data_IF_667926716454
#
_entry.id   IF_667926716454
#
_cell.length_a   1.000
_cell.length_b   1.000
_cell.length_c   1.000
_cell.angle_alpha   90.00
_cell.angle_beta   90.00
_cell.angle_gamma   90.00
#
_symmetry.space_group_name_H-M   'P 1'
#
loop_
_entity.id
_entity.type
_entity.pdbx_description
1 polymer ?
#
# COMPACT_ATOMS: atom_id res chain seq x y z
N UNK A 1 38.39 -8.74 79.14
CA UNK A 1 39.14 -10.20 78.76
C UNK A 1 37.80 -10.95 77.62
N UNK A 2 38.65 -11.40 76.61
CA UNK A 2 38.22 -11.90 75.51
C UNK A 2 36.47 -12.38 75.68
N UNK A 3 36.22 -12.07 73.97
CA UNK A 3 36.77 -13.22 72.97
C UNK A 3 35.59 -12.70 71.65
N UNK A 4 37.25 -12.39 71.12
CA UNK A 4 37.15 -12.49 69.23
C UNK A 4 36.41 -13.58 68.92
N UNK A 5 35.63 -13.59 68.03
CA UNK A 5 34.84 -14.83 67.02
C UNK A 5 33.77 -14.04 66.30
N UNK A 6 33.85 -13.80 65.11
CA UNK A 6 34.37 -14.16 63.81
C UNK A 6 33.86 -13.53 62.57
N UNK A 7 35.01 -12.94 61.97
CA UNK A 7 34.87 -12.02 60.98
C UNK A 7 34.75 -12.73 59.39
N UNK A 8 34.60 -13.60 59.44
CA UNK A 8 34.74 -14.17 58.31
C UNK A 8 33.21 -14.65 57.60
N UNK A 9 32.10 -14.38 58.47
CA UNK A 9 30.81 -14.79 57.43
C UNK A 9 30.17 -13.33 56.92
N UNK A 10 30.69 -12.17 56.99
CA UNK A 10 30.06 -10.89 56.69
C UNK A 10 30.76 -10.80 54.90
N UNK A 11 31.93 -11.19 54.62
CA UNK A 11 32.83 -11.25 53.82
C UNK A 11 32.55 -11.93 52.54
N UNK A 12 31.69 -13.30 52.71
CA UNK A 12 31.29 -13.96 52.14
C UNK A 12 30.11 -13.74 51.49
N UNK A 13 29.02 -13.32 51.82
CA UNK A 13 27.79 -12.37 51.95
C UNK A 13 27.88 -11.09 50.71
N UNK A 14 28.59 -10.42 51.07
CA UNK A 14 29.50 -9.48 50.24
C UNK A 14 29.95 -9.23 48.84
N UNK A 15 30.62 -10.66 49.04
CA UNK A 15 31.10 -10.90 47.71
C UNK A 15 30.12 -11.95 46.71
N UNK A 16 29.92 -12.18 47.33
CA UNK A 16 28.08 -13.12 46.59
C UNK A 16 26.93 -12.18 46.04
N UNK A 17 27.03 -11.09 46.42
CA UNK A 17 26.26 -9.95 46.26
C UNK A 17 26.83 -9.25 45.18
N UNK A 18 28.13 -8.77 45.35
CA UNK A 18 28.78 -7.78 44.50
C UNK A 18 29.25 -8.18 42.94
N UNK A 19 29.04 -10.21 42.57
CA UNK A 19 29.49 -10.51 41.38
C UNK A 19 28.26 -10.67 40.67
N UNK A 20 26.83 -11.01 41.35
CA UNK A 20 25.93 -11.28 40.67
C UNK A 20 24.78 -10.21 40.27
N UNK A 21 25.05 -9.09 41.20
CA UNK A 21 23.67 -7.80 40.20
C UNK A 21 24.66 -7.52 39.23
N UNK A 22 26.08 -6.63 38.83
CA UNK A 22 26.42 -6.54 38.20
C UNK A 22 25.93 -7.25 36.54
N UNK A 23 26.39 -8.64 36.89
CA UNK A 23 26.07 -9.59 35.81
C UNK A 23 24.40 -9.65 35.01
N UNK A 24 23.45 -9.69 35.95
CA UNK A 24 22.22 -9.52 35.50
C UNK A 24 21.85 -8.01 35.19
N UNK A 25 22.46 -6.98 35.89
CA UNK A 25 22.00 -6.01 35.42
C UNK A 25 22.94 -5.49 34.12
N UNK A 26 23.84 -6.46 33.49
CA UNK A 26 24.39 -5.87 32.02
C UNK A 26 23.79 -6.79 31.71
N UNK A 27 23.24 -8.30 31.73
CA UNK A 27 22.62 -8.96 30.99
C UNK A 27 20.83 -8.41 30.67
N UNK A 28 20.72 -7.87 31.52
CA UNK A 28 19.05 -7.25 31.64
C UNK A 28 19.41 -5.78 30.54
N UNK A 29 20.18 -5.30 30.58
CA UNK A 29 20.18 -4.22 30.21
C UNK A 29 21.05 -4.70 28.41
N UNK A 30 21.94 -5.42 28.61
CA UNK A 30 22.28 -5.78 27.19
C UNK A 30 21.02 -6.48 26.26
N UNK A 31 19.87 -6.99 26.90
CA UNK A 31 19.44 -7.74 26.22
C UNK A 31 17.33 -6.60 26.22
N UNK A 32 17.54 -5.31 26.81
CA UNK A 32 16.74 -4.84 26.53
C UNK A 32 17.46 -3.17 25.45
N UNK A 33 18.62 -3.63 25.68
CA UNK A 33 19.42 -3.34 24.17
C UNK A 33 19.08 -3.64 23.02
N UNK A 34 19.81 -5.22 22.70
CA UNK A 34 19.02 -5.89 21.75
C UNK A 34 17.30 -5.88 21.55
N UNK A 35 16.61 -5.69 22.44
CA UNK A 35 15.16 -5.72 22.08
C UNK A 35 14.91 -4.08 21.57
N UNK A 36 15.31 -3.06 22.48
CA UNK A 36 15.41 -1.83 21.70
C UNK A 36 16.09 -1.86 20.74
N UNK A 37 16.99 -2.72 19.95
CA UNK A 37 17.96 -1.80 18.72
C UNK A 37 17.23 -3.07 17.87
N UNK A 38 16.61 -4.00 17.81
CA UNK A 38 15.41 -4.94 17.25
C UNK A 38 13.88 -4.31 16.98
N UNK A 39 13.88 -3.66 17.85
CA UNK A 39 12.70 -2.34 17.72
C UNK A 39 12.87 -1.24 17.11
N UNK A 40 14.23 -0.93 17.15
CA UNK A 40 14.49 0.57 16.59
C UNK A 40 15.33 -0.17 14.95
N UNK A 41 15.32 -1.30 14.73
CA UNK A 41 16.12 -1.67 13.22
C UNK A 41 14.53 -1.97 12.51
N UNK A 42 13.60 -2.08 13.40
CA UNK A 42 12.04 -2.41 12.95
C UNK A 42 11.44 -1.27 12.51
N UNK A 43 12.03 -0.08 13.18
CA UNK A 43 11.51 1.43 12.89
C UNK A 43 12.40 2.02 12.07
N UNK A 44 13.20 1.75 11.47
CA UNK A 44 14.40 2.61 10.77
C UNK A 44 14.04 1.92 9.34
N UNK A 45 12.53 2.75 8.61
CA UNK A 45 12.47 2.92 7.27
C UNK A 45 11.53 2.17 6.83
N UNK A 46 10.81 0.98 7.69
CA UNK A 46 9.61 0.03 7.24
C UNK A 46 8.73 0.41 7.81
N UNK A 47 7.55 0.50 6.85
CA UNK A 47 5.96 0.64 7.35
C UNK A 47 5.80 -0.27 8.63
N UNK A 48 4.89 -0.33 9.80
CA UNK A 48 4.90 -1.02 10.65
C UNK A 48 4.10 -2.12 10.07
N UNK A 49 4.58 -2.80 9.92
CA UNK A 49 4.05 -4.12 10.02
C UNK A 49 3.26 -4.70 11.05
N UNK A 50 1.86 -4.84 11.29
CA UNK A 50 1.09 -5.21 12.56
C UNK A 50 1.76 -6.06 13.27
N UNK A 51 1.75 -6.80 14.11
CA UNK A 51 1.92 -8.20 15.32
C UNK A 51 1.58 -9.14 14.09
N UNK A 52 -0.18 -8.88 14.05
CA UNK A 52 -0.55 -9.67 12.91
C UNK A 52 -0.04 -10.21 11.96
N UNK A 53 0.72 -9.69 11.41
CA UNK A 53 1.55 -10.05 10.25
C UNK A 53 2.66 -10.87 10.15
N UNK A 54 3.39 -11.05 11.86
CA UNK A 54 4.39 -11.89 11.83
C UNK A 54 3.75 -13.33 12.26
N UNK A 55 2.76 -13.38 12.78
CA UNK A 55 2.19 -14.49 13.16
C UNK A 55 0.85 -15.04 11.99
N UNK A 56 0.47 -14.34 10.98
CA UNK A 56 -0.56 -14.92 9.94
C UNK A 56 0.32 -15.53 8.80
N UNK A 57 -0.97 -16.69 8.25
CA UNK A 57 -0.41 -17.52 7.16
C UNK A 57 0.41 -16.85 6.13
N UNK A 58 0.96 -17.51 5.12
CA UNK A 58 1.29 -16.86 3.76
C UNK A 58 -0.08 -16.15 3.11
N UNK A 59 -0.63 -16.42 3.10
CA UNK A 59 -1.68 -16.33 2.10
C UNK A 59 -2.33 -14.72 2.71
N UNK A 60 -2.41 -14.67 4.21
CA UNK A 60 -2.94 -13.40 5.57
C UNK A 60 -2.25 -12.36 4.99
N UNK A 61 -0.33 -13.07 4.91
CA UNK A 61 0.57 -11.59 4.81
C UNK A 61 0.51 -10.99 2.97
N UNK A 62 0.44 -12.11 2.44
CA UNK A 62 -0.10 -11.50 0.80
C UNK A 62 -1.19 -10.72 1.07
N UNK A 63 -2.61 -10.80 1.32
CA UNK A 63 -3.20 -9.89 1.75
C UNK A 63 -3.20 -8.66 2.72
N UNK A 64 -2.74 -8.33 3.49
CA UNK A 64 -2.00 -7.60 4.36
C UNK A 64 -1.60 -6.14 3.90
N UNK A 65 -0.49 -7.42 2.51
CA UNK A 65 0.16 -5.90 1.62
C UNK A 65 -0.78 -5.65 0.78
N UNK A 66 -1.74 -6.82 0.01
CA UNK A 66 -2.39 -5.93 -1.19
C UNK A 66 -3.42 -4.71 -0.66
N UNK A 67 -4.17 -4.79 0.71
CA UNK A 67 -4.50 -4.20 1.16
C UNK A 67 -4.23 -3.08 1.63
N UNK A 68 -2.84 -3.03 2.09
CA UNK A 68 -1.96 -1.43 2.46
C UNK A 68 -1.27 -0.68 0.73
N UNK A 69 -1.38 -1.37 -0.26
CA UNK A 69 -1.53 -0.71 -2.09
C UNK A 69 0.07 -1.67 -2.53
N UNK A 70 1.15 -2.32 -1.39
CA UNK A 70 2.20 -3.27 -2.11
C UNK A 70 1.93 -3.46 -2.67
N UNK A 71 2.10 -3.77 -4.09
CA UNK A 71 1.23 -4.75 -5.41
C UNK A 71 2.42 -6.03 -5.25
N UNK A 72 3.52 -5.44 -5.42
CA UNK A 72 5.02 -6.22 -6.00
C UNK A 72 5.12 -6.77 -4.41
N UNK A 73 5.11 -6.75 -3.67
CA UNK A 73 5.37 -7.04 -2.36
C UNK A 73 4.46 -8.72 -2.29
N UNK A 74 3.31 -8.25 -2.29
CA UNK A 74 1.80 -8.93 -2.24
C UNK A 74 2.01 -9.92 -3.58
N UNK A 75 2.59 -9.44 -4.77
CA UNK A 75 2.99 -10.60 -5.26
C UNK A 75 3.74 -11.48 -5.49
N UNK A 76 5.09 -11.03 -4.59
CA UNK A 76 5.77 -12.03 -4.68
C UNK A 76 5.59 -12.93 -2.94
N UNK A 77 4.42 -12.38 -2.19
CA UNK A 77 4.29 -13.43 -1.06
C UNK A 77 3.31 -14.34 -1.74
N UNK A 78 2.31 -13.83 -2.73
CA UNK A 78 1.38 -14.35 -2.95
C UNK A 78 1.98 -16.11 -4.30
N UNK A 79 2.90 -15.78 -4.99
CA UNK A 79 3.34 -16.30 -5.68
C UNK A 79 4.27 -17.74 -5.00
N UNK A 80 4.59 -17.03 -3.46
CA UNK A 80 5.24 -18.30 -2.75
C UNK A 80 4.20 -19.41 -1.96
N UNK A 81 3.04 -19.37 -2.41
CA UNK A 81 2.07 -20.22 -2.17
C UNK A 81 2.16 -21.73 -2.99
N UNK A 82 2.32 -22.65 -2.79
CA UNK A 82 2.43 -23.69 -4.05
C UNK A 82 1.43 -24.32 -4.46
N UNK A 83 0.90 -25.16 -5.32
CA UNK A 83 0.04 -26.14 -5.73
C UNK A 83 -0.36 -26.66 -4.59
N UNK A 84 -1.59 -27.57 -3.84
CA UNK A 84 -1.27 -28.48 -2.41
C UNK A 84 -1.27 -27.81 -1.44
N UNK A 85 -1.21 -26.33 -1.06
CA UNK A 85 -1.22 -25.75 0.05
C UNK A 85 -2.94 -25.39 0.03
N UNK A 86 -3.23 -24.72 1.51
CA UNK A 86 -3.88 -24.47 1.76
C UNK A 86 -3.83 -22.99 1.37
N UNK A 87 -5.40 -22.50 0.97
CA UNK A 87 -5.56 -21.31 -0.17
C UNK A 87 -4.95 -20.86 -1.67
N UNK A 88 -4.05 -22.22 -2.15
CA UNK A 88 -3.70 -22.17 -3.26
C UNK A 88 -4.17 -21.52 -4.03
N UNK A 89 -6.42 -22.00 -4.09
CA UNK A 89 -7.21 -21.17 -5.67
C UNK A 89 -7.10 -19.85 -5.02
N UNK A 90 -7.78 -19.45 -3.42
CA UNK A 90 -7.44 -17.80 -3.50
C UNK A 90 -6.42 -17.09 -3.54
N UNK A 91 -5.18 -17.67 -3.23
CA UNK A 91 -3.95 -17.06 -3.68
C UNK A 91 -3.85 -16.85 -5.56
N UNK A 92 -4.30 -18.17 -6.45
CA UNK A 92 -4.45 -17.71 -8.00
C UNK A 92 -5.29 -16.47 -7.90
N UNK A 93 -6.32 -16.32 -7.37
CA UNK A 93 -7.46 -15.31 -7.33
C UNK A 93 -6.85 -14.17 -6.99
N UNK A 94 -6.18 -13.94 -6.12
CA UNK A 94 -5.12 -12.78 -5.70
C UNK A 94 -4.32 -12.21 -6.44
N UNK A 95 -3.45 -13.30 -6.97
CA UNK A 95 -2.75 -13.04 -8.12
C UNK A 95 -2.80 -12.30 -8.83
N UNK A 96 -4.47 -12.80 -9.81
CA UNK A 96 -4.95 -11.91 -10.43
C UNK A 96 -5.32 -11.35 -10.84
N UNK A 97 -5.94 -10.52 -9.40
CA UNK A 97 -6.12 -8.86 -8.81
C UNK A 97 -4.71 -8.46 -8.82
N UNK A 98 -4.37 -9.02 -8.44
CA UNK A 98 -2.60 -8.11 -8.49
C UNK A 98 -2.17 -7.69 -9.86
N UNK A 99 -2.20 -8.57 -10.77
CA UNK A 99 -1.33 -8.41 -12.10
C UNK A 99 -2.50 -7.23 -13.02
N UNK A 100 -3.95 -7.46 -12.78
CA UNK A 100 -4.53 -6.76 -13.15
C UNK A 100 -4.66 -5.32 -12.73
N UNK A 101 -4.62 -5.29 -11.99
CA UNK A 101 -4.34 -3.61 -10.75
C UNK A 101 -2.92 -2.86 -10.52
N UNK A 102 -2.14 -4.13 -11.06
CA UNK A 102 -0.68 -3.57 -11.49
C UNK A 102 -0.67 -3.33 -12.69
N UNK A 103 -0.94 -3.67 -13.70
CA UNK A 103 -1.05 -3.52 -14.80
C UNK A 103 -1.71 -2.12 -15.34
N UNK A 104 -2.75 -1.94 -14.81
CA UNK A 104 -3.37 -0.53 -15.03
C UNK A 104 -2.82 0.47 -14.68
N UNK A 105 -1.96 0.43 -13.12
CA UNK A 105 -1.36 1.62 -13.04
C UNK A 105 -0.28 1.74 -12.98
N UNK A 106 0.25 0.34 -13.94
CA UNK A 106 1.75 1.18 -14.56
C UNK A 106 1.65 1.77 -15.98
N UNK A 107 0.14 0.80 -16.80
CA UNK A 107 -0.01 1.67 -18.08
C UNK A 107 -0.56 3.73 -17.79
N UNK A 108 -1.46 3.54 -16.59
CA UNK A 108 -1.80 5.28 -16.45
C UNK A 108 -0.47 5.86 -15.76
N UNK A 109 0.45 5.54 -15.18
CA UNK A 109 1.71 6.26 -15.19
C UNK A 109 2.57 6.04 -15.96
N UNK A 110 2.99 5.51 -16.85
CA UNK A 110 3.41 5.24 -18.31
C UNK A 110 2.60 6.12 -19.36
N UNK A 111 1.54 6.64 -19.65
CA UNK A 111 0.08 7.70 -20.50
C UNK A 111 0.25 9.04 -19.79
N UNK A 112 0.77 9.05 -18.23
CA UNK A 112 0.86 10.47 -17.67
C UNK A 112 2.93 10.55 -18.21
N UNK A 113 3.29 10.03 -17.98
CA UNK A 113 4.53 10.36 -18.25
C UNK A 113 5.19 10.50 -20.02
N UNK A 114 4.50 10.17 -20.45
CA UNK A 114 4.50 10.35 -22.31
C UNK A 114 3.60 11.56 -22.49
N UNK A 115 3.02 12.09 -21.73
CA UNK A 115 2.36 13.18 -21.97
C UNK A 115 3.22 14.46 -21.54
N UNK A 116 3.99 14.06 -20.46
CA UNK A 116 5.11 15.19 -20.11
C UNK A 116 6.11 14.77 -20.77
N UNK A 117 6.85 14.07 -21.20
CA UNK A 117 7.46 13.60 -22.59
C UNK A 117 7.54 14.95 -23.70
N UNK A 118 6.17 14.84 -23.66
CA UNK A 118 5.72 15.24 -25.35
C UNK A 118 6.02 16.72 -25.09
N UNK A 119 5.62 17.27 -23.81
CA UNK A 119 5.95 18.68 -23.31
C UNK A 119 6.85 19.06 -22.58
N UNK A 120 7.86 18.08 -23.25
CA UNK A 120 9.40 18.61 -22.93
C UNK A 120 9.56 18.36 -21.28
N UNK A 121 8.79 17.85 -20.31
CA UNK A 121 8.81 18.17 -18.53
C UNK A 121 10.01 17.01 -18.00
N UNK A 122 10.68 16.70 -18.66
CA UNK A 122 11.77 15.67 -18.68
C UNK A 122 11.89 15.07 -17.46
N UNK A 123 11.59 15.95 -16.42
CA UNK A 123 12.08 15.47 -14.97
C UNK A 123 10.56 14.82 -13.96
N UNK A 124 9.20 15.24 -14.52
CA UNK A 124 7.61 15.05 -14.12
C UNK A 124 7.71 13.32 -14.86
N UNK A 125 8.10 12.86 -16.44
CA UNK A 125 7.91 12.35 -17.18
C UNK A 125 8.86 11.24 -16.63
N UNK A 126 10.21 11.43 -16.08
CA UNK A 126 11.28 10.44 -15.41
C UNK A 126 10.70 9.90 -14.02
N UNK A 127 10.21 10.79 -13.15
CA UNK A 127 9.54 10.02 -11.96
C UNK A 127 7.83 9.57 -12.45
N UNK A 128 7.11 9.71 -13.36
CA UNK A 128 6.02 8.79 -13.92
C UNK A 128 6.46 7.42 -14.30
N UNK A 129 7.07 7.54 -14.99
CA UNK A 129 8.29 6.42 -15.72
C UNK A 129 8.71 5.53 -14.30
N UNK A 130 9.22 6.00 -13.49
CA UNK A 130 9.98 5.36 -12.36
C UNK A 130 8.59 4.57 -11.38
N UNK A 131 7.36 5.30 -11.30
CA UNK A 131 6.48 5.29 -10.69
C UNK A 131 5.77 3.97 -11.54
N UNK A 132 5.55 4.12 -12.56
CA UNK A 132 5.06 2.52 -13.68
C UNK A 132 5.87 1.50 -13.50
N UNK A 133 7.50 1.62 -13.73
CA UNK A 133 8.39 0.57 -13.13
C UNK A 133 8.41 -0.23 -11.65
N UNK A 134 7.61 0.65 -10.91
CA UNK A 134 7.35 0.21 -9.63
C UNK A 134 5.99 -1.13 -9.31
N UNK A 135 5.21 -0.94 -10.82
CA UNK A 135 4.14 -2.19 -11.10
C UNK A 135 4.56 -3.02 -11.84
N UNK A 136 5.61 -2.56 -12.47
CA UNK A 136 5.98 -3.17 -14.02
C UNK A 136 7.57 -3.22 -14.01
N UNK A 137 7.92 -3.73 -13.17
CA UNK A 137 9.57 -3.57 -13.27
C UNK A 137 10.23 -4.51 -14.18
N UNK A 138 9.63 -5.65 -15.00
CA UNK A 138 10.04 -5.87 -16.36
C UNK A 138 10.25 -5.70 -17.59
N UNK A 139 9.23 -4.26 -17.26
CA UNK A 139 8.97 -3.72 -18.49
C UNK A 139 10.37 -3.21 -19.03
N UNK A 140 10.97 -3.64 -20.26
CA UNK A 140 11.63 -3.11 -21.24
C UNK A 140 11.50 -1.38 -21.78
N UNK A 141 10.23 -1.61 -22.27
CA UNK A 141 9.94 0.26 -22.83
C UNK A 141 10.03 0.89 -21.82
N UNK A 142 9.13 0.47 -20.67
CA UNK A 142 9.25 1.88 -19.39
C UNK A 142 10.87 2.09 -18.89
N UNK A 143 11.55 1.01 -18.84
CA UNK A 143 13.18 1.15 -18.81
C UNK A 143 13.66 2.16 -20.24
N UNK A 144 13.27 2.05 -20.90
CA UNK A 144 14.09 2.38 -22.38
C UNK A 144 13.47 3.94 -21.94
N UNK A 145 12.24 4.16 -22.24
CA UNK A 145 11.58 5.65 -22.08
C UNK A 145 12.16 6.24 -20.12
N UNK A 146 12.42 6.04 -19.28
CA UNK A 146 12.94 6.43 -18.28
C UNK A 146 14.67 6.66 -18.96
N UNK A 147 14.97 5.88 -19.27
CA UNK A 147 16.50 6.43 -19.90
C UNK A 147 16.28 7.73 -20.67
N UNK A 148 15.53 7.43 -21.74
CA UNK A 148 15.47 8.69 -22.75
C UNK A 148 14.96 10.01 -22.13
N UNK A 149 14.03 9.95 -21.11
CA UNK A 149 13.75 11.09 -19.90
C UNK A 149 14.83 11.43 -19.48
N UNK A 150 15.28 10.42 -18.57
CA UNK A 150 17.08 11.09 -18.06
C UNK A 150 17.92 11.77 -18.97
N UNK A 151 18.20 11.03 -19.87
CA UNK A 151 18.97 12.16 -20.98
C UNK A 151 18.35 13.09 -21.81
N UNK A 152 17.50 13.28 -21.95
CA UNK A 152 16.23 14.85 -22.36
C UNK A 152 16.73 15.42 -21.17
N UNK A 153 16.63 15.33 -20.14
CA UNK A 153 16.72 16.17 -19.08
C UNK A 153 17.83 17.05 -18.87
N UNK A 154 19.27 15.91 -19.11
CA UNK A 154 20.47 16.52 -19.46
C UNK A 154 21.01 17.40 -20.42
N UNK A 155 20.48 16.71 -21.78
CA UNK A 155 20.57 17.98 -22.89
C UNK A 155 20.10 19.41 -23.36
N UNK A 156 19.20 19.20 -23.02
CA UNK A 156 18.26 20.22 -22.69
C UNK A 156 18.15 20.96 -21.45
N UNK A 157 18.10 20.42 -20.07
CA UNK A 157 18.58 21.18 -19.49
C UNK A 157 19.72 21.90 -19.33
N UNK A 158 20.22 21.87 -20.18
CA UNK A 158 21.78 22.99 -20.69
C UNK A 158 21.76 24.05 -21.76
N UNK A 159 20.11 23.43 -22.37
CA UNK A 159 19.72 24.71 -23.63
C UNK A 159 18.32 25.57 -23.09
N UNK A 160 17.45 25.29 -22.43
CA UNK A 160 16.18 25.80 -22.07
C UNK A 160 15.75 26.09 -20.80
N UNK A 161 16.06 26.84 -19.91
CA UNK A 161 15.04 27.41 -18.63
C UNK A 161 13.94 28.24 -18.77
N UNK A 162 13.90 28.41 -20.05
CA UNK A 162 12.74 29.08 -20.46
C UNK A 162 11.45 29.25 -21.03
N UNK A 163 11.34 28.00 -21.57
CA UNK A 163 9.42 27.85 -22.25
C UNK A 163 8.44 26.67 -22.18
N UNK A 164 9.14 25.86 -21.06
CA UNK A 164 8.57 24.61 -20.98
C UNK A 164 7.20 25.71 -19.99
N UNK A 165 5.90 25.75 -20.77
CA UNK A 165 5.20 25.80 -19.63
C UNK A 165 3.61 25.03 -18.71
N UNK A 166 4.10 24.76 -17.98
CA UNK A 166 3.32 23.51 -17.34
C UNK A 166 2.15 23.70 -17.18
N UNK A 167 1.12 25.28 -17.07
CA UNK A 167 0.06 25.91 -17.25
C UNK A 167 -0.67 25.36 -17.91
N UNK A 168 -0.49 24.97 -19.21
CA UNK A 168 -1.26 24.57 -20.43
C UNK A 168 -2.13 22.66 -20.16
N UNK A 169 -0.81 22.11 -19.33
CA UNK A 169 -0.73 21.14 -18.80
C UNK A 169 -2.20 21.30 -17.90
N UNK A 170 -2.01 21.93 -16.98
CA UNK A 170 -2.63 21.56 -15.55
C UNK A 170 -4.22 22.57 -16.11
N UNK A 171 -4.12 23.74 -17.17
CA UNK A 171 -5.45 24.02 -17.55
C UNK A 171 -6.35 22.86 -18.15
N UNK A 172 -5.24 22.18 -18.80
CA UNK A 172 -6.26 20.81 -19.33
C UNK A 172 -6.55 19.52 -18.56
N UNK A 173 -5.80 19.46 -17.52
CA UNK A 173 -6.16 18.36 -16.38
C UNK A 173 -7.18 19.13 -15.70
N UNK A 174 -7.37 20.03 -15.11
CA UNK A 174 -8.09 21.21 -14.31
C UNK A 174 -9.23 20.94 -15.35
N UNK A 175 -9.68 21.01 -16.41
CA UNK A 175 -10.82 21.13 -16.74
C UNK A 175 -11.56 19.95 -16.98
N UNK A 176 -10.50 18.76 -17.61
CA UNK A 176 -11.02 17.68 -17.32
C UNK A 176 -11.66 17.01 -15.83
N UNK A 177 -10.84 17.54 -14.69
CA UNK A 177 -11.38 16.94 -13.32
C UNK A 177 -12.82 17.90 -12.75
N UNK A 178 -12.74 19.05 -14.07
CA UNK A 178 -13.95 19.94 -13.14
C UNK A 178 -14.99 19.15 -14.35
N UNK A 179 -15.02 18.41 -15.24
CA UNK A 179 -15.98 17.82 -16.19
C UNK A 179 -16.11 16.69 -15.94
N UNK A 180 -15.15 15.86 -14.95
CA UNK A 180 -15.62 14.34 -14.43
C UNK A 180 -16.22 14.23 -13.19
N UNK A 181 -15.72 15.74 -12.34
CA UNK A 181 -16.27 16.08 -10.83
C UNK A 181 -18.22 16.27 -11.22
N UNK A 182 -18.48 17.07 -11.98
CA UNK A 182 -19.69 17.42 -12.07
C UNK A 182 -20.40 16.10 -12.90
N UNK A 183 -19.88 15.23 -13.69
CA UNK A 183 -20.18 13.96 -14.09
C UNK A 183 -20.43 13.02 -12.96
N UNK A 184 -19.82 13.33 -11.88
CA UNK A 184 -19.47 12.55 -10.68
C UNK A 184 -19.19 11.29 -10.49
N UNK A 185 -17.62 11.47 -11.56
CA UNK A 185 -16.92 10.07 -11.73
C UNK A 185 -15.65 10.84 -10.27
N UNK A 186 -16.08 10.75 -9.33
CA UNK A 186 -14.76 11.63 -8.27
C UNK A 186 -13.14 11.12 -7.89
N UNK A 187 -13.79 9.63 -8.56
CA UNK A 187 -12.09 8.87 -8.43
C UNK A 187 -11.45 9.47 -9.52
N UNK A 188 -11.64 9.60 -10.78
CA UNK A 188 -11.21 10.34 -11.71
C UNK A 188 -10.69 11.67 -11.91
N UNK A 189 -11.83 12.17 -11.17
CA UNK A 189 -11.64 13.64 -10.51
C UNK A 189 -10.49 14.09 -10.06
N UNK A 190 -10.53 13.35 -8.65
CA UNK A 190 -9.07 13.36 -8.18
C UNK A 190 -7.92 12.86 -8.46
N UNK A 191 -8.13 12.29 -9.57
CA UNK A 191 -7.06 11.68 -10.28
C UNK A 191 -6.49 12.98 -11.19
N UNK A 192 -6.96 13.38 -11.94
CA UNK A 192 -7.16 14.92 -12.63
C UNK A 192 -6.80 15.77 -12.20
N UNK A 193 -7.35 16.34 -10.90
CA UNK A 193 -6.70 17.41 -9.79
C UNK A 193 -5.41 17.08 -8.76
N UNK A 194 -5.48 15.93 -9.02
CA UNK A 194 -3.84 15.68 -7.74
C UNK A 194 -2.82 15.83 -8.93
N UNK A 195 -3.17 16.07 -10.51
CA UNK A 195 -1.60 16.46 -11.78
C UNK A 195 -1.56 17.78 -11.37
N UNK A 196 -2.90 18.47 -11.57
CA UNK A 196 -2.86 19.80 -11.52
C UNK A 196 -2.07 20.51 -10.24
N UNK A 197 -2.20 19.96 -9.05
CA UNK A 197 -1.47 20.06 -7.85
C UNK A 197 0.30 19.95 -8.14
N UNK A 198 0.31 18.46 -8.49
CA UNK A 198 1.53 18.08 -9.03
C UNK A 198 2.15 19.25 -9.55
N UNK A 199 1.78 20.04 -10.61
CA UNK A 199 2.37 20.90 -11.66
C UNK A 199 2.38 22.07 -10.60
N UNK A 200 1.44 22.55 -10.28
CA UNK A 200 1.08 24.02 -9.93
C UNK A 200 0.46 23.73 -8.98
N UNK A 201 0.70 23.74 -7.66
CA UNK A 201 -0.05 23.35 -6.34
C UNK A 201 -0.50 24.54 -5.89
N UNK A 202 -0.91 26.18 -6.51
CA UNK A 202 -1.72 27.21 -6.11
C UNK A 202 -2.37 27.26 -7.52
N UNK A 203 -3.35 26.43 -7.53
CA UNK A 203 -3.80 26.53 -9.33
C UNK A 203 -5.67 26.80 -8.81
N UNK A 204 -5.95 27.53 -9.42
CA UNK A 204 -7.84 28.56 -8.62
C UNK A 204 -8.02 27.65 -8.03
N UNK A 205 -9.16 26.93 -7.68
CA UNK A 205 -9.96 26.27 -6.64
C UNK A 205 -9.40 24.62 -6.85
N UNK A 206 -8.64 24.37 -7.05
CA UNK A 206 -8.24 22.89 -7.49
C UNK A 206 -8.00 22.00 -5.82
N UNK A 207 -7.44 22.48 -4.98
CA UNK A 207 -7.58 22.39 -3.63
C UNK A 207 -9.13 22.19 -3.13
N UNK A 208 -9.70 22.81 -3.31
CA UNK A 208 -11.34 22.47 -2.75
C UNK A 208 -12.03 21.58 -3.44
N UNK A 209 -11.89 21.42 -5.26
CA UNK A 209 -12.90 20.42 -5.68
C UNK A 209 -11.67 19.31 -5.24
N UNK A 210 -10.42 19.17 -5.34
CA UNK A 210 -10.12 17.56 -4.57
C UNK A 210 -10.43 17.44 -3.20
N UNK A 211 -10.74 18.32 -2.44
CA UNK A 211 -11.11 18.22 -1.18
C UNK A 211 -12.77 17.40 -1.14
N UNK A 212 -13.64 17.99 -1.91
CA UNK A 212 -14.93 17.94 -2.49
C UNK A 212 -15.20 16.63 -3.04
N UNK A 213 -14.23 16.04 -3.72
CA UNK A 213 -14.07 15.08 -4.66
C UNK A 213 -13.92 13.51 -3.76
N UNK A 214 -13.02 13.97 -2.86
CA UNK A 214 -12.78 12.91 -1.71
C UNK A 214 -13.90 12.43 -1.33
N UNK A 215 -14.41 13.91 -0.32
CA UNK A 215 -15.40 14.00 0.62
C UNK A 215 -16.70 13.11 -0.41
N UNK A 216 -17.01 13.18 -1.33
CA UNK A 216 -18.12 12.86 -2.36
C UNK A 216 -17.86 11.56 -2.73
N UNK A 217 -16.65 10.73 -2.87
CA UNK A 217 -15.93 9.44 -3.26
C UNK A 217 -16.22 8.71 -2.18
N UNK A 218 -15.80 9.31 -1.05
CA UNK A 218 -15.77 8.23 0.40
C UNK A 218 -17.11 8.09 0.65
N UNK A 219 -18.45 9.05 0.41
CA UNK A 219 -19.76 9.23 0.83
C UNK A 219 -20.23 7.56 0.14
N UNK A 220 -19.91 7.91 -0.93
CA UNK A 220 -20.29 6.72 -2.25
C UNK A 220 -19.88 5.37 -1.71
N UNK A 221 -18.60 5.42 -1.53
CA UNK A 221 -18.22 4.06 -0.78
C UNK A 221 -18.90 3.36 0.39
N UNK A 222 -18.89 4.43 1.35
CA UNK A 222 -19.70 4.32 2.70
C UNK A 222 -20.55 3.75 2.43
N UNK A 223 -21.75 4.34 1.19
CA UNK A 223 -23.04 4.10 1.41
C UNK A 223 -22.82 2.22 0.45
N UNK A 224 -22.46 2.40 -0.73
CA UNK A 224 -21.92 0.79 -1.46
C UNK A 224 -21.83 -0.12 0.17
N UNK A 225 -21.02 0.50 0.67
CA UNK A 225 -20.59 -0.83 1.81
C UNK A 225 -21.86 -1.10 2.73
N UNK A 226 -22.65 -0.36 3.24
CA UNK A 226 -23.88 -0.23 4.03
C UNK A 226 -24.65 -1.34 3.06
N UNK A 227 -25.08 -0.62 1.93
CA UNK A 227 -25.37 -1.57 1.11
C UNK A 227 -25.11 -3.39 0.83
N UNK A 228 -23.88 -3.49 0.97
CA UNK A 228 -23.33 -4.42 0.69
C UNK A 228 -23.90 -5.37 1.95
N UNK A 229 -23.74 -4.77 3.13
CA UNK A 229 -24.08 -5.35 4.68
C UNK A 229 -25.22 -5.68 5.20
N UNK A 230 -26.00 -5.06 4.11
CA UNK A 230 -27.78 -4.88 4.16
C UNK A 230 -27.78 -6.28 3.48
N UNK A 231 -27.38 -6.49 2.68
CA UNK A 231 -27.70 -7.71 1.54
C UNK A 231 -26.97 -8.73 2.35
N UNK A 232 -25.77 -8.67 3.40
CA UNK A 232 -24.97 -9.86 3.35
C UNK A 232 -25.90 -10.29 4.73
N UNK A 233 -26.27 -9.50 5.54
CA UNK A 233 -27.31 -9.59 6.77
C UNK A 233 -28.55 -10.27 6.06
N UNK A 234 -28.86 -10.28 5.22
CA UNK A 234 -30.35 -10.75 4.37
C UNK A 234 -30.39 -12.52 3.59
N UNK A 235 -28.51 -12.92 3.63
CA UNK A 235 -27.87 -14.16 2.97
C UNK A 235 -27.64 -13.96 1.53
N UNK A 236 -27.86 -12.97 0.70
CA UNK A 236 -27.88 -12.36 -0.33
C UNK A 236 -26.49 -12.06 -0.91
N UNK A 237 -25.22 -12.61 -0.73
CA UNK A 237 -23.89 -12.47 -1.22
C UNK A 237 -23.70 -12.44 -2.04
N UNK A 238 -24.24 -12.68 -3.39
CA UNK A 238 -23.42 -12.13 -4.38
C UNK A 238 -24.21 -10.92 -4.84
N UNK A 239 -25.11 -10.06 -4.47
CA UNK A 239 -25.71 -8.76 -4.20
C UNK A 239 -24.65 -7.62 -3.95
N UNK A 240 -24.65 -8.60 -2.01
CA UNK A 240 -23.35 -7.86 -0.96
C UNK A 240 -22.35 -7.75 -1.70
N UNK A 241 -21.52 -8.72 -2.88
CA UNK A 241 -20.31 -8.62 -3.44
C UNK A 241 -20.12 -7.66 -4.23
N UNK A 242 -21.40 -7.58 -5.13
CA UNK A 242 -21.72 -6.75 -6.23
C UNK A 242 -21.41 -4.84 -5.69
N UNK A 243 -22.03 -4.52 -4.58
CA UNK A 243 -22.54 -3.40 -3.70
C UNK A 243 -20.65 -3.33 -3.48
N UNK A 244 -20.04 -4.25 -3.27
CA UNK A 244 -19.01 -4.09 -3.06
C UNK A 244 -17.59 -3.61 -3.75
N UNK A 245 -18.40 -4.40 -5.04
CA UNK A 245 -17.35 -4.30 -5.99
C UNK A 245 -17.50 -2.98 -6.60
N UNK A 246 -18.66 -2.32 -6.81
CA UNK A 246 -18.90 -0.90 -6.93
C UNK A 246 -17.49 0.42 -5.70
N UNK A 247 -17.73 -0.17 -4.24
CA UNK A 247 -16.73 0.71 -3.50
C UNK A 247 -15.53 0.34 -4.00
N UNK A 248 -14.81 -0.79 -4.53
CA UNK A 248 -14.04 -1.50 -4.74
C UNK A 248 -13.14 -0.05 -6.23
N UNK A 249 -14.22 -0.38 -6.68
CA UNK A 249 -13.87 0.65 -8.29
C UNK A 249 -13.50 2.21 -7.77
N UNK A 250 -14.00 2.89 -6.77
CA UNK A 250 -13.34 4.01 -6.22
C UNK A 250 -12.74 4.04 -5.39
N UNK A 251 -12.24 2.66 -4.03
CA UNK A 251 -11.11 2.62 -3.64
C UNK A 251 -11.30 1.49 -3.72
N UNK A 252 -10.18 1.79 -4.59
CA UNK A 252 -9.56 -0.28 -4.74
C UNK A 252 -8.48 -1.06 -3.33
N UNK A 253 -8.47 0.01 -2.52
CA UNK A 253 -7.44 -0.31 -1.15
C UNK A 253 -8.32 -0.44 0.16
N UNK A 254 -9.77 0.03 -0.25
CA UNK A 254 -10.40 0.04 1.29
C UNK A 254 -10.68 -1.32 2.07
N UNK A 255 -10.05 -1.16 3.08
CA UNK A 255 -9.65 -2.00 4.07
C UNK A 255 -11.03 -2.82 4.43
N UNK A 256 -12.05 -1.90 4.96
CA UNK A 256 -13.37 -2.76 5.24
C UNK A 256 -14.73 -3.51 4.26
N UNK A 257 -14.06 -2.80 2.98
CA UNK A 257 -14.89 -3.10 1.80
C UNK A 257 -14.44 -4.71 1.55
N UNK A 258 -12.90 -5.11 1.26
CA UNK A 258 -12.00 -5.77 0.95
C UNK A 258 -12.65 -7.26 2.03
N UNK A 259 -12.41 -6.90 3.27
CA UNK A 259 -12.71 -7.84 4.51
C UNK A 259 -13.95 -8.42 4.27
N UNK A 260 -15.01 -7.42 3.68
CA UNK A 260 -16.83 -8.53 4.06
C UNK A 260 -16.58 -9.20 2.81
N UNK A 261 -15.97 -8.39 1.45
CA UNK A 261 -16.09 -9.33 0.27
C UNK A 261 -15.59 -10.31 0.81
N UNK A 262 -14.79 -10.86 1.07
CA UNK A 262 -13.72 -11.73 1.01
C UNK A 262 -14.16 -12.97 1.97
N UNK A 263 -14.64 -12.14 2.87
CA UNK A 263 -15.74 -13.21 3.54
C UNK A 263 -17.48 -13.93 2.64
N UNK A 264 -18.06 -13.02 2.09
CA UNK A 264 -18.91 -13.43 1.42
C UNK A 264 -18.53 -14.34 0.40
N UNK A 265 -17.13 -14.26 -0.37
CA UNK A 265 -16.59 -14.97 -1.26
C UNK A 265 -16.57 -16.44 -0.62
N UNK A 266 -15.66 -16.28 0.51
CA UNK A 266 -15.69 -17.91 1.32
C UNK A 266 -16.83 -18.52 1.55
N UNK A 267 -17.73 -17.68 1.98
CA UNK A 267 -19.67 -18.00 2.37
C UNK A 267 -19.65 -18.99 0.92
N UNK A 268 -19.55 -18.31 0.16
CA UNK A 268 -19.87 -19.04 -1.81
C UNK A 268 -19.21 -19.97 -1.75
N UNK A 269 -18.14 -19.81 -1.66
CA UNK A 269 -16.79 -21.08 -1.84
C UNK A 269 -17.77 -22.40 -1.12
N UNK A 270 -18.13 -22.39 0.14
CA UNK A 270 -17.95 -23.17 1.31
C UNK A 270 -19.61 -24.25 0.36
N UNK A 271 -20.37 -23.05 0.36
CA UNK A 271 -21.98 -23.22 -0.48
C UNK A 271 -21.93 -24.19 -1.47
N UNK A 272 -20.73 -24.01 -2.78
CA UNK A 272 -20.70 -24.61 -3.90
C UNK A 272 -20.36 -26.04 -3.53
N UNK A 273 -19.11 -25.96 -2.60
CA UNK A 273 -18.61 -27.29 -2.69
C UNK A 273 -19.41 -28.75 -1.80
N UNK A 274 -20.24 -28.09 -1.14
CA UNK A 274 -21.70 -28.63 -0.36
C UNK A 274 -21.89 -29.04 -1.32
N UNK A 275 -22.69 -28.34 -2.16
CA UNK A 275 -23.46 -28.83 -3.38
C UNK A 275 -23.02 -29.98 -4.34
N UNK A 276 -21.92 -29.71 -4.58
CA UNK A 276 -20.70 -30.67 -5.13
C UNK A 276 -20.46 -32.12 -4.75
N UNK A 277 -20.63 -32.03 -3.09
CA UNK A 277 -20.41 -33.24 -2.99
C UNK A 277 -21.86 -33.94 -2.36
N UNK A 278 -23.20 -33.34 -3.33
CA UNK A 278 -24.62 -34.03 -3.02
C UNK A 278 -24.78 -34.34 -4.05
N UNK A 279 -24.14 -34.15 -5.54
CA UNK A 279 -24.42 -34.26 -6.71
C UNK A 279 -23.45 -36.02 -7.27
#
# INVERSE_FOLDING_TARGET
MALHFNSMRKNQLERLLSCRGITLQEELFNGVKYFIIVLLITFCGCTQLTPRYFTASAYERALILYNKGMLMEAKEKTSEIRKGEQNYKKAQALLMRIDILSSRLAEKHMELGEEYEKAALYSLAADEYRTALKFDPANPSLRKKLELAAQGRTSLQKEAVKDVNPEVIATKHYKQGVILFDSKQFAQAIDEFNIVLQLIPAYKDTEELLAEARKQRDEIVALHLKKGIDYFQKEELELAIKEWDIALELDPFHKTVLDYKARAEAIIEKMKGIQERKR
#
